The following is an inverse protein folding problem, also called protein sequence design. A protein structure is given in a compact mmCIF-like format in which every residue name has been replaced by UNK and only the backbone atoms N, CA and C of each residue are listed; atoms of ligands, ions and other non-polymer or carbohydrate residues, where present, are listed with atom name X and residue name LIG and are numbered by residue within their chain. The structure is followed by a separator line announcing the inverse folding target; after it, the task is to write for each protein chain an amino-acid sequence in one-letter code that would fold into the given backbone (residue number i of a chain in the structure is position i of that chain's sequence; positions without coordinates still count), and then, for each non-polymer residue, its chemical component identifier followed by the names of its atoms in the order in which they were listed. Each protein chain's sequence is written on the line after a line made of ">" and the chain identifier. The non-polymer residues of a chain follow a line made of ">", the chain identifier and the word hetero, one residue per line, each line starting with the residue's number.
data_IF_671935159627
#
_entry.id   IF_671935159627
#
_cell.length_a   1.000
_cell.length_b   1.000
_cell.length_c   1.000
_cell.angle_alpha   90.00
_cell.angle_beta   90.00
_cell.angle_gamma   90.00
#
_symmetry.space_group_name_H-M   'P 1'
#
loop_
_entity.id
_entity.type
_entity.pdbx_description
1 polymer ?
#
# COMPACT_ATOMS: atom_id res chain seq x y z
N UNK A 1 22.42 14.66 0.08
CA UNK A 1 21.43 14.18 -1.01
C UNK A 1 21.76 14.92 -2.30
N UNK A 2 22.78 16.64 -2.35
CA UNK A 2 23.30 17.21 -3.56
C UNK A 2 23.39 16.52 -4.87
N UNK A 3 24.63 15.38 -4.56
CA UNK A 3 25.14 14.48 -4.95
C UNK A 3 24.24 13.66 -6.35
N UNK A 4 22.92 13.05 -5.67
CA UNK A 4 22.32 12.52 -6.08
C UNK A 4 21.21 13.41 -6.92
N UNK A 5 21.06 14.68 -6.47
CA UNK A 5 19.54 15.47 -7.00
C UNK A 5 20.31 15.74 -8.42
N UNK A 6 22.04 16.16 -8.23
CA UNK A 6 22.71 16.61 -9.47
C UNK A 6 22.91 15.12 -10.29
N UNK A 7 23.32 14.35 -10.10
CA UNK A 7 23.01 12.86 -10.96
C UNK A 7 21.67 12.52 -11.59
N UNK A 8 20.81 12.95 -10.91
CA UNK A 8 19.44 12.72 -11.33
C UNK A 8 19.13 14.22 -12.60
N UNK A 9 19.29 15.34 -12.30
CA UNK A 9 19.06 16.16 -13.04
C UNK A 9 19.96 16.05 -14.46
N UNK A 10 21.14 15.80 -14.04
CA UNK A 10 22.13 15.84 -15.68
C UNK A 10 21.69 14.37 -16.34
N UNK A 11 21.33 12.98 -15.68
CA UNK A 11 21.33 11.94 -16.25
C UNK A 11 19.79 11.53 -16.72
N UNK A 12 18.78 12.02 -15.98
CA UNK A 12 17.09 12.01 -16.29
C UNK A 12 17.07 12.84 -16.67
N UNK A 13 17.34 14.47 -16.01
CA UNK A 13 16.68 15.14 -16.78
C UNK A 13 16.43 16.41 -15.56
N UNK A 14 15.94 18.02 -15.79
CA UNK A 14 15.94 18.51 -15.23
C UNK A 14 14.72 19.01 -14.58
N UNK A 15 13.58 18.66 -15.21
CA UNK A 15 12.03 18.83 -15.07
C UNK A 15 12.04 17.40 -14.02
N UNK A 16 12.68 16.15 -14.08
CA UNK A 16 12.57 14.66 -12.87
C UNK A 16 13.18 15.40 -11.52
N UNK A 17 14.15 16.23 -11.49
CA UNK A 17 14.84 16.83 -10.34
C UNK A 17 13.80 17.67 -9.77
N UNK A 18 13.73 18.75 -10.49
CA UNK A 18 11.83 19.53 -10.50
C UNK A 18 11.17 18.77 -9.52
N UNK A 19 10.57 18.02 -10.22
CA UNK A 19 9.04 17.12 -9.84
C UNK A 19 9.50 16.46 -8.61
N UNK A 20 10.89 16.31 -8.29
CA UNK A 20 11.27 15.33 -6.65
C UNK A 20 11.55 16.06 -5.85
N UNK A 21 11.94 17.72 -5.90
CA UNK A 21 12.54 18.00 -5.20
C UNK A 21 11.02 19.44 -4.77
N UNK A 22 9.98 19.53 -5.69
CA UNK A 22 8.79 19.57 -5.32
C UNK A 22 7.95 19.09 -4.15
N UNK A 23 8.14 17.63 -4.60
CA UNK A 23 7.69 17.01 -3.60
C UNK A 23 8.44 16.32 -2.59
N UNK A 24 8.90 17.25 -2.42
CA UNK A 24 9.89 16.84 -1.21
C UNK A 24 10.69 15.47 -0.77
N UNK A 25 11.00 14.79 -2.02
CA UNK A 25 11.79 13.61 -1.54
C UNK A 25 12.65 13.89 -0.80
N UNK A 26 13.74 14.80 -1.38
CA UNK A 26 14.96 14.67 -0.43
C UNK A 26 15.22 14.38 1.15
N UNK A 27 14.51 15.44 1.77
CA UNK A 27 14.29 15.54 2.93
C UNK A 27 14.03 13.58 3.48
N UNK A 28 12.39 13.66 2.67
CA UNK A 28 12.14 12.14 3.03
C UNK A 28 13.69 10.74 2.82
N UNK A 29 14.40 10.67 2.18
CA UNK A 29 15.80 10.05 1.92
C UNK A 29 16.48 10.24 2.75
N UNK A 30 16.58 11.26 3.61
CA UNK A 30 18.05 11.89 4.77
C UNK A 30 17.35 11.50 5.65
N UNK A 31 15.66 11.44 6.18
CA UNK A 31 15.16 11.05 7.54
C UNK A 31 15.03 9.49 7.34
N UNK A 32 15.47 9.06 7.99
CA UNK A 32 15.99 6.70 8.42
C UNK A 32 14.51 6.09 8.20
N UNK A 33 13.65 7.06 9.09
CA UNK A 33 12.44 6.97 9.47
C UNK A 33 11.43 7.26 8.09
N UNK A 34 11.82 8.01 7.10
CA UNK A 34 10.74 8.27 5.90
C UNK A 34 11.37 7.85 5.13
N UNK A 35 12.78 7.16 5.27
CA UNK A 35 13.30 7.06 4.27
C UNK A 35 12.44 5.99 2.64
N UNK A 36 11.59 5.24 3.26
CA UNK A 36 11.40 4.10 1.91
C UNK A 36 10.17 5.01 1.62
N UNK A 37 9.51 5.98 1.78
CA UNK A 37 8.68 7.33 1.27
C UNK A 37 9.11 7.90 0.11
N UNK A 38 10.32 7.99 0.69
CA UNK A 38 11.56 9.22 -0.12
C UNK A 38 11.87 7.89 -1.34
N UNK A 39 12.17 6.93 -1.15
CA UNK A 39 12.57 5.75 -1.82
C UNK A 39 11.32 5.78 -3.22
N UNK A 40 9.89 5.84 -2.22
CA UNK A 40 8.85 5.27 -3.27
C UNK A 40 8.91 6.67 -4.43
N UNK A 41 8.84 7.61 -3.67
CA UNK A 41 8.32 9.01 -4.44
C UNK A 41 9.64 8.87 -5.95
N UNK A 42 10.72 8.53 -5.42
CA UNK A 42 12.07 8.25 -6.47
C UNK A 42 11.47 7.41 -7.81
N UNK A 43 11.49 6.22 -6.84
CA UNK A 43 10.68 5.16 -8.04
C UNK A 43 9.68 5.66 -9.03
N UNK A 44 8.29 6.13 -8.25
CA UNK A 44 7.58 6.71 -8.99
C UNK A 44 7.47 7.95 -9.93
N UNK A 45 9.04 8.23 -9.67
CA UNK A 45 9.43 9.63 -10.72
C UNK A 45 10.46 8.84 -11.76
N UNK A 46 10.57 7.59 -11.85
CA UNK A 46 11.68 6.78 -12.73
C UNK A 46 10.76 5.58 -13.88
N UNK A 47 9.22 5.38 -13.18
CA UNK A 47 8.68 4.37 -13.82
C UNK A 47 8.16 5.04 -15.41
N UNK A 48 7.70 6.20 -15.40
CA UNK A 48 7.36 6.75 -16.79
C UNK A 48 8.25 7.38 -18.35
N UNK A 49 9.43 6.99 -17.38
CA UNK A 49 10.39 6.80 -18.12
C UNK A 49 11.34 6.06 -18.89
N UNK A 50 10.25 4.91 -18.51
CA UNK A 50 10.55 3.68 -19.16
C UNK A 50 12.45 3.22 -19.16
N UNK A 51 13.03 3.58 -18.08
CA UNK A 51 14.34 3.17 -17.73
C UNK A 51 14.50 1.82 -16.96
N UNK A 52 13.23 1.59 -16.72
CA UNK A 52 13.64 0.38 -15.46
C UNK A 52 13.49 -0.89 -16.11
N UNK A 53 14.52 -1.46 -16.27
CA UNK A 53 15.04 -2.77 -17.01
C UNK A 53 15.38 -4.18 -16.22
N UNK A 54 15.33 -5.18 -16.58
CA UNK A 54 15.09 -6.53 -15.93
C UNK A 54 16.13 -6.21 -14.80
N UNK A 55 17.73 -6.78 -16.12
CA UNK A 55 18.56 -6.52 -14.92
C UNK A 55 18.85 -5.22 -13.90
N UNK A 56 18.34 -4.14 -14.24
CA UNK A 56 18.14 -2.99 -12.90
C UNK A 56 17.21 -3.90 -11.64
N UNK A 57 16.16 -3.61 -12.01
CA UNK A 57 15.34 -5.10 -11.06
C UNK A 57 15.67 -5.86 -10.36
N UNK A 58 16.68 -7.18 -11.58
CA UNK A 58 17.74 -7.61 -10.62
C UNK A 58 18.21 -7.70 -9.50
N UNK A 59 19.07 -6.34 -10.06
CA UNK A 59 20.06 -5.54 -8.35
C UNK A 59 18.86 -5.65 -7.65
N UNK A 60 17.88 -4.99 -7.85
CA UNK A 60 16.97 -4.44 -6.57
C UNK A 60 17.00 -5.67 -5.63
N UNK A 61 16.21 -6.42 -6.72
CA UNK A 61 16.11 -7.73 -6.18
C UNK A 61 16.86 -8.07 -5.04
N UNK A 62 18.47 -8.11 -5.15
CA UNK A 62 19.18 -8.90 -4.74
C UNK A 62 19.77 -7.31 -3.17
N UNK A 63 18.87 -6.07 -3.13
CA UNK A 63 19.26 -5.02 -2.31
C UNK A 63 17.87 -5.83 -1.33
N UNK A 64 17.07 -6.13 -1.64
CA UNK A 64 16.02 -6.47 -0.78
C UNK A 64 15.82 -7.63 -0.22
N UNK A 65 16.89 -8.68 -0.64
CA UNK A 65 17.04 -10.05 0.21
C UNK A 65 18.68 -9.84 0.69
N UNK A 66 19.17 -8.71 0.68
CA UNK A 66 20.38 -8.29 1.14
C UNK A 66 20.25 -8.72 3.08
N UNK A 67 21.10 -9.27 3.78
CA UNK A 67 21.79 -9.16 4.93
C UNK A 67 21.59 -7.79 5.68
N UNK A 68 21.76 -6.57 4.97
CA UNK A 68 21.78 -4.91 5.64
C UNK A 68 20.45 -4.75 5.48
N UNK A 69 20.17 -4.14 6.59
CA UNK A 69 18.57 -3.79 7.00
C UNK A 69 17.89 -2.60 5.80
N UNK A 70 18.87 -1.64 5.72
CA UNK A 70 18.31 -0.24 4.92
C UNK A 70 18.64 -0.71 3.76
N UNK A 71 19.24 -1.89 2.82
CA UNK A 71 18.93 -2.30 1.37
C UNK A 71 17.85 -2.88 0.79
N UNK A 72 17.23 -3.91 2.41
CA UNK A 72 16.06 -4.56 2.30
C UNK A 72 15.04 -3.42 2.36
N UNK A 73 15.29 -2.23 2.90
CA UNK A 73 13.54 -1.83 3.30
C UNK A 73 13.85 -0.62 1.77
N UNK A 74 15.07 -0.05 0.98
CA UNK A 74 15.30 0.38 0.29
C UNK A 74 14.79 -0.07 -1.39
N UNK A 75 14.99 -1.48 -1.34
CA UNK A 75 14.87 -2.27 -2.42
C UNK A 75 13.46 -3.19 -2.74
N UNK A 76 12.79 -2.90 -1.10
CA UNK A 76 11.47 -3.19 -1.24
C UNK A 76 10.45 -2.20 -1.39
N UNK A 77 11.07 -1.08 -0.77
CA UNK A 77 10.33 0.37 -0.83
C UNK A 77 10.12 0.26 -2.45
N UNK A 78 11.51 0.19 -3.21
CA UNK A 78 11.14 0.92 -4.89
C UNK A 78 10.21 -0.99 -5.38
N UNK A 79 10.58 -1.50 -5.01
CA UNK A 79 9.96 -3.39 -5.92
C UNK A 79 8.27 -2.59 -5.59
N UNK A 80 7.96 -2.02 -4.56
CA UNK A 80 6.69 -1.90 -4.23
C UNK A 80 5.54 -1.07 -5.39
N UNK A 81 6.71 0.14 -5.44
CA UNK A 81 6.27 0.91 -6.80
C UNK A 81 6.17 0.37 -7.74
N UNK A 82 7.56 -0.46 -8.22
CA UNK A 82 7.32 -1.14 -9.55
C UNK A 82 5.88 -1.95 -10.10
N UNK A 83 5.33 -2.26 -8.83
CA UNK A 83 4.38 -3.43 -8.97
C UNK A 83 3.20 -2.90 -9.21
N UNK A 84 3.12 -1.58 -9.07
CA UNK A 84 2.01 -0.29 -10.00
C UNK A 84 1.99 -0.49 -11.15
N UNK A 85 2.97 -0.47 -11.84
CA UNK A 85 3.39 -0.10 -13.69
C UNK A 85 2.71 -1.62 -14.21
N UNK A 86 2.39 -1.66 -14.83
CA UNK A 86 2.82 -3.27 -16.45
C UNK A 86 3.87 -3.65 -16.77
N UNK A 87 5.22 -2.78 -16.85
CA UNK A 87 6.26 -3.06 -17.29
C UNK A 87 6.85 -4.50 -16.17
N UNK A 88 6.24 -4.78 -15.09
CA UNK A 88 6.22 -6.05 -14.24
C UNK A 88 5.70 -7.08 -15.18
N UNK A 89 4.70 -7.27 -15.71
CA UNK A 89 4.11 -8.43 -16.58
C UNK A 89 5.30 -7.80 -18.11
N UNK A 90 5.34 -7.14 -18.66
CA UNK A 90 5.68 -6.57 -19.71
C UNK A 90 6.75 -7.35 -19.86
N UNK A 91 7.89 -7.30 -19.23
CA UNK A 91 9.17 -7.78 -18.36
C UNK A 91 9.30 -9.26 -18.24
N UNK A 92 8.45 -10.13 -17.46
CA UNK A 92 8.34 -11.09 -17.16
C UNK A 92 8.72 -11.23 -16.16
N UNK A 93 8.48 -10.35 -14.89
CA UNK A 93 9.53 -9.94 -13.98
C UNK A 93 8.62 -10.07 -12.47
N UNK A 94 7.29 -10.64 -12.53
CA UNK A 94 5.99 -10.36 -11.64
C UNK A 94 6.44 -12.10 -11.34
N UNK A 95 6.59 -12.99 -11.12
CA UNK A 95 7.02 -14.12 -11.02
C UNK A 95 7.88 -14.06 -9.26
N UNK A 96 9.24 -13.32 -10.10
CA UNK A 96 10.00 -13.26 -9.06
C UNK A 96 10.15 -12.24 -7.78
N UNK A 97 8.75 -11.02 -8.10
CA UNK A 97 8.50 -9.70 -7.33
C UNK A 97 7.27 -10.55 -6.09
N UNK A 98 6.58 -11.16 -7.07
CA UNK A 98 5.62 -11.41 -6.03
C UNK A 98 6.55 -12.36 -5.07
N UNK A 99 7.58 -13.32 -5.36
CA UNK A 99 8.27 -14.43 -4.47
C UNK A 99 8.89 -13.37 -3.81
N UNK A 100 9.73 -12.69 -3.83
CA UNK A 100 10.23 -11.57 -2.70
C UNK A 100 9.69 -11.00 -2.13
N UNK A 101 8.24 -10.80 -2.53
CA UNK A 101 7.10 -9.73 -1.72
C UNK A 101 6.53 -10.78 -0.70
N UNK A 102 6.88 -12.36 -0.92
CA UNK A 102 5.95 -13.17 -0.21
C UNK A 102 7.09 -13.26 1.25
N UNK A 103 8.38 -13.16 1.11
CA UNK A 103 9.55 -13.90 1.43
C UNK A 103 9.26 -12.28 2.40
N UNK A 104 9.12 -11.19 2.05
CA UNK A 104 9.28 -9.79 3.05
C UNK A 104 8.24 -9.52 4.25
N UNK A 105 6.83 -9.75 3.48
CA UNK A 105 5.64 -10.43 4.38
C UNK A 105 6.06 -11.13 5.67
N UNK A 106 7.34 -11.55 5.80
CA UNK A 106 7.97 -12.34 7.27
C UNK A 106 9.42 -11.57 7.80
N UNK A 107 9.40 -10.53 6.90
CA UNK A 107 10.79 -9.90 7.75
C UNK A 107 10.81 -9.64 8.76
N UNK A 108 12.02 -9.52 9.74
CA UNK A 108 12.10 -9.04 11.15
C UNK A 108 11.79 -7.30 11.13
N UNK A 109 11.96 -6.79 10.18
CA UNK A 109 11.71 -5.24 10.04
C UNK A 109 10.37 -4.92 9.26
N UNK A 110 9.71 -4.04 10.55
CA UNK A 110 8.85 -3.89 9.99
C UNK A 110 8.33 -2.61 9.14
N UNK A 111 8.94 -1.75 8.29
CA UNK A 111 9.16 -0.93 7.10
C UNK A 111 9.57 -2.21 5.79
N UNK A 112 10.32 -2.98 6.23
CA UNK A 112 10.23 -4.10 4.70
C UNK A 112 8.59 -4.75 4.85
N UNK A 113 8.13 -5.61 6.01
CA UNK A 113 7.02 -5.68 6.14
C UNK A 113 5.79 -5.15 5.84
N UNK A 114 5.87 -3.60 5.80
CA UNK A 114 5.06 -2.65 5.52
C UNK A 114 5.01 -2.15 3.37
N UNK A 115 6.04 -2.01 3.21
CA UNK A 115 7.05 -2.20 1.78
C UNK A 115 6.12 -3.49 1.24
N UNK A 116 6.12 -4.52 1.58
CA UNK A 116 5.56 -5.61 1.00
C UNK A 116 4.03 -5.74 1.02
N UNK A 117 3.32 -5.16 2.22
CA UNK A 117 2.12 -5.33 2.23
C UNK A 117 1.62 -4.01 1.31
N UNK A 118 2.55 -2.73 0.93
CA UNK A 118 2.23 -1.98 0.29
C UNK A 118 2.13 -2.61 -1.81
N UNK A 119 3.34 -3.29 -1.87
CA UNK A 119 3.38 -3.83 -3.22
C UNK A 119 2.23 -4.68 -3.35
N UNK A 120 2.32 -5.75 -2.50
CA UNK A 120 1.24 -6.59 -2.58
C UNK A 120 -0.31 -6.02 -3.35
N UNK A 121 -0.66 -4.85 -2.26
CA UNK A 121 -1.66 -4.49 -2.34
C UNK A 121 -1.32 -3.53 -4.02
N UNK A 122 -0.69 -2.83 -4.69
CA UNK A 122 -0.22 -2.83 -5.61
C UNK A 122 -0.49 -3.37 -7.44
N UNK A 123 -0.78 -4.77 -6.84
CA UNK A 123 -1.00 -5.71 -8.14
C UNK A 123 -1.93 -5.29 -8.69
N UNK A 124 -3.26 -4.55 -8.06
CA UNK A 124 -4.11 -4.27 -8.92
C UNK A 124 -3.98 -3.26 -10.37
N UNK A 125 -2.97 -3.07 -9.80
CA UNK A 125 -2.73 -1.36 -10.90
C UNK A 125 -1.35 -2.10 -12.05
N UNK A 126 -0.58 -3.20 -11.83
CA UNK A 126 0.91 -3.38 -12.39
C UNK A 126 0.07 -4.70 -13.01
N UNK A 127 -0.31 -5.58 -12.69
CA UNK A 127 -0.96 -7.36 -12.94
C UNK A 127 -2.26 -7.45 -12.28
N UNK A 128 -3.32 -6.55 -13.03
CA UNK A 128 -4.75 -6.69 -12.38
C UNK A 128 -5.09 -8.37 -12.55
N UNK A 129 -5.34 -8.99 -13.43
CA UNK A 129 -5.88 -10.67 -14.18
C UNK A 129 -4.69 -11.64 -13.06
N UNK A 130 -3.49 -11.27 -12.65
CA UNK A 130 -2.70 -12.12 -11.98
C UNK A 130 -3.49 -12.03 -10.52
N UNK A 131 -3.98 -10.86 -10.35
CA UNK A 131 -4.47 -11.34 -8.78
C UNK A 131 -5.81 -11.98 -9.10
N UNK A 132 -6.66 -11.67 -10.20
CA UNK A 132 -7.74 -12.10 -10.46
C UNK A 132 -7.32 -13.98 -10.19
N UNK A 133 -6.65 -14.39 -11.07
CA UNK A 133 -6.05 -15.34 -11.14
C UNK A 133 -5.83 -15.92 -9.43
N UNK A 134 -4.87 -15.71 -8.59
CA UNK A 134 -4.41 -16.17 -7.43
C UNK A 134 -5.01 -15.41 -6.20
N UNK A 135 -6.03 -14.99 -5.91
CA UNK A 135 -6.33 -13.51 -4.86
C UNK A 135 -6.13 -14.20 -3.55
N UNK A 136 -6.62 -15.50 -3.35
CA UNK A 136 -6.49 -16.46 -1.77
C UNK A 136 -4.95 -15.80 -1.61
N UNK A 137 -3.76 -16.07 -2.55
CA UNK A 137 -2.23 -16.01 -1.56
C UNK A 137 -2.02 -14.75 -1.97
N UNK A 138 -2.43 -13.73 -2.72
CA UNK A 138 -2.28 -12.52 -2.95
C UNK A 138 -2.74 -11.97 -1.08
N UNK A 139 -4.00 -12.69 -1.47
CA UNK A 139 -4.32 -11.88 0.13
C UNK A 139 -3.89 -12.46 1.69
N UNK A 140 -3.77 -13.81 1.73
CA UNK A 140 -3.44 -14.45 3.00
C UNK A 140 -1.38 -13.59 2.86
N UNK A 141 -0.69 -14.06 2.20
CA UNK A 141 0.62 -13.09 2.04
C UNK A 141 0.53 -11.45 2.60
N UNK A 142 -1.01 -10.74 2.58
CA UNK A 142 -1.13 -9.40 2.91
C UNK A 142 -1.35 -9.43 4.19
N UNK A 143 -2.35 -10.78 4.58
CA UNK A 143 -2.69 -10.91 5.74
C UNK A 143 -1.22 -11.17 6.98
N UNK A 144 0.12 -11.97 6.26
CA UNK A 144 1.09 -12.49 7.08
C UNK A 144 2.26 -10.88 7.07
N UNK A 145 1.89 -10.01 5.79
CA UNK A 145 2.79 -9.10 6.10
C UNK A 145 2.10 -8.20 7.06
N UNK A 146 1.00 -7.54 7.32
CA UNK A 146 0.32 -6.63 7.83
C UNK A 146 -0.32 -7.13 9.36
N UNK A 147 -0.52 -8.39 9.89
CA UNK A 147 -0.93 -8.51 11.17
C UNK A 147 -0.63 -9.08 12.07
N UNK A 148 0.53 -9.32 11.86
CA UNK A 148 1.17 -11.06 12.06
C UNK A 148 2.53 -10.76 12.51
N UNK A 149 3.38 -9.97 13.51
CA UNK A 149 2.65 -9.39 14.52
C UNK A 149 2.39 -7.94 14.01
N UNK A 150 1.00 -7.88 14.81
CA UNK A 150 0.33 -6.13 13.82
C UNK A 150 1.12 -4.23 14.69
N UNK A 151 1.52 -3.72 13.85
CA UNK A 151 2.34 -2.88 14.38
C UNK A 151 0.93 -1.79 13.74
N UNK A 152 0.90 -0.72 14.13
CA UNK A 152 -0.39 0.47 13.51
C UNK A 152 -0.47 0.84 12.12
N UNK A 153 1.42 1.06 11.59
CA UNK A 153 1.31 1.59 10.42
C UNK A 153 1.21 0.58 9.59
N UNK A 154 1.70 -0.36 10.14
CA UNK A 154 1.94 -1.83 8.85
C UNK A 154 -0.02 -2.08 9.27
N UNK A 155 -0.34 -1.95 9.75
CA UNK A 155 -2.00 -2.78 9.78
C UNK A 155 -2.56 -1.53 8.73
N UNK A 156 -2.26 0.05 8.49
CA UNK A 156 -2.73 0.82 8.47
C UNK A 156 -2.74 0.55 6.72
N UNK A 157 -1.32 0.33 6.12
CA UNK A 157 -1.05 0.16 5.04
C UNK A 157 -1.53 -1.20 4.37
N UNK A 158 -1.93 -1.99 5.50
CA UNK A 158 -2.44 -3.80 5.24
C UNK A 158 -4.31 -3.55 5.09
N UNK A 159 -4.87 -2.39 5.64
CA UNK A 159 -5.75 -1.95 5.39
C UNK A 159 -6.21 -1.03 4.15
N UNK A 160 -5.40 -0.61 3.68
CA UNK A 160 -5.19 0.26 2.39
C UNK A 160 -5.30 -1.01 1.25
N UNK A 161 -4.20 -1.73 1.63
CA UNK A 161 -3.76 -2.91 0.38
C UNK A 161 -5.09 -3.49 0.14
N UNK A 162 -5.59 -3.83 1.54
CA UNK A 162 -7.31 -5.24 1.56
C UNK A 162 -8.28 -3.89 0.44
N UNK A 163 -8.66 -2.73 0.76
CA UNK A 163 -9.25 -1.90 -0.09
C UNK A 163 -9.25 -2.14 -1.61
N UNK A 164 -7.87 -1.69 -2.27
CA UNK A 164 -7.71 -1.89 -3.21
C UNK A 164 -7.58 -2.83 -3.92
N UNK A 165 -7.73 -4.36 -3.26
CA UNK A 165 -7.57 -5.69 -3.65
C UNK A 165 -9.10 -5.91 -3.70
N UNK A 166 -9.69 -6.11 -2.88
CA UNK A 166 -10.92 -6.24 -2.94
C UNK A 166 -11.80 -5.31 -3.73
N UNK A 167 -11.62 -4.08 -3.81
CA UNK A 167 -12.26 -3.17 -5.27
C UNK A 167 -12.25 -3.97 -6.04
N UNK A 168 -11.12 -4.29 -6.64
CA UNK A 168 -10.61 -5.01 -7.70
C UNK A 168 -11.47 -6.17 -8.29
N UNK A 169 -10.72 -7.29 -7.23
CA UNK A 169 -12.21 -8.77 -7.30
C UNK A 169 -13.19 -8.22 -7.39
N UNK A 170 -14.09 -7.62 -6.50
CA UNK A 170 -15.54 -7.41 -7.55
C UNK A 170 -16.30 -8.61 -6.79
N UNK A 171 -17.18 -9.37 -6.93
CA UNK A 171 -18.79 -9.86 -6.34
C UNK A 171 -17.69 -11.24 -5.50
N UNK A 172 -16.93 -11.54 -6.58
CA UNK A 172 -16.39 -13.27 -6.68
C UNK A 172 -15.67 -13.17 -5.20
N UNK A 173 -15.19 -11.94 -4.65
CA UNK A 173 -14.61 -12.04 -2.98
C UNK A 173 -15.17 -12.28 -2.21
N UNK A 174 -16.28 -12.86 -2.08
CA UNK A 174 -16.88 -13.35 -1.03
C UNK A 174 -16.52 -14.13 -0.16
N UNK A 175 -16.00 -15.52 -0.17
CA UNK A 175 -15.52 -15.91 1.05
C UNK A 175 -13.96 -15.18 1.50
N UNK A 176 -13.53 -14.53 0.43
CA UNK A 176 -11.88 -13.90 0.83
C UNK A 176 -11.94 -12.40 2.04
N UNK A 177 -13.53 -11.89 1.39
CA UNK A 177 -14.27 -10.93 2.27
C UNK A 177 -14.49 -11.17 3.59
N UNK A 178 -14.69 -12.83 3.80
CA UNK A 178 -15.12 -12.89 5.08
C UNK A 178 -14.36 -13.27 5.87
N UNK A 179 -13.11 -14.00 4.85
CA UNK A 179 -12.08 -14.51 5.88
C UNK A 179 -11.01 -13.30 6.44
N UNK A 180 -11.37 -12.20 5.88
CA UNK A 180 -10.57 -10.50 6.05
C UNK A 180 -11.15 -10.05 7.24
N UNK A 181 -12.63 -10.05 6.95
CA UNK A 181 -13.67 -9.38 8.11
C UNK A 181 -12.78 -10.42 9.74
N UNK A 182 -13.07 -11.73 10.06
CA UNK A 182 -12.45 -12.18 10.63
C UNK A 182 -11.08 -12.37 11.57
N UNK A 183 -10.64 -11.96 10.31
CA UNK A 183 -8.76 -11.41 10.47
C UNK A 183 -8.48 -9.75 11.30
N UNK A 184 -9.28 -8.94 10.50
CA UNK A 184 -9.49 -7.78 11.41
C UNK A 184 -10.10 -7.21 12.16
N UNK A 185 -11.30 -8.41 12.24
CA UNK A 185 -12.39 -7.97 13.97
C UNK A 185 -11.60 -7.52 15.48
N UNK A 186 -10.15 -8.28 15.75
CA UNK A 186 -9.77 -8.12 17.11
C UNK A 186 -9.60 -6.63 16.71
N UNK A 187 -8.58 -6.15 15.90
CA UNK A 187 -8.60 -4.52 16.11
C UNK A 187 -9.76 -3.45 16.21
N UNK A 188 -11.19 -4.20 16.51
CA UNK A 188 -12.25 -2.74 16.69
C UNK A 188 -12.85 -3.79 17.99
N UNK A 189 -12.53 -4.66 18.70
CA UNK A 189 -13.29 -5.37 19.31
C UNK A 189 -12.97 -4.43 20.99
N UNK A 190 -13.46 -3.83 21.61
CA UNK A 190 -13.26 -2.80 23.21
C UNK A 190 -12.41 -3.43 24.40
N UNK A 191 -12.46 -4.90 24.42
CA UNK A 191 -12.21 -5.50 25.07
C UNK A 191 -10.35 -5.83 25.44
N UNK A 192 -9.43 -5.08 24.67
CA UNK A 192 -8.34 -5.47 24.74
C UNK A 192 -7.93 -3.87 24.68
N UNK A 193 -8.35 -3.15 26.08
CA UNK A 193 -7.71 -1.90 26.75
C UNK A 193 -6.05 -1.39 26.09
N UNK A 194 -5.23 -2.18 25.54
CA UNK A 194 -3.86 -1.59 25.17
C UNK A 194 -4.02 -1.55 23.55
N UNK A 195 -5.01 -2.42 22.91
CA UNK A 195 -5.18 -2.26 21.57
C UNK A 195 -5.42 -1.14 20.93
N UNK A 196 -6.29 -0.26 21.90
CA UNK A 196 -7.53 0.85 21.33
C UNK A 196 -6.44 2.25 21.16
N UNK A 197 -5.28 2.77 21.58
CA UNK A 197 -4.69 3.57 21.86
C UNK A 197 -3.69 3.33 21.25
N UNK A 198 -2.90 2.36 20.24
CA UNK A 198 -2.00 2.71 19.59
C UNK A 198 -2.49 2.97 18.25
N UNK A 199 -3.77 2.42 17.65
CA UNK A 199 -4.35 2.20 16.37
C UNK A 199 -4.99 3.33 16.22
N UNK A 200 -5.21 4.44 17.23
CA UNK A 200 -6.26 6.03 17.11
C UNK A 200 -5.53 6.87 16.45
N UNK A 201 -5.20 6.61 15.74
CA UNK A 201 -5.01 7.84 13.98
C UNK A 201 -6.17 7.92 13.58
N UNK A 202 -6.64 9.00 12.71
CA UNK A 202 -7.17 9.87 12.10
C UNK A 202 -7.30 9.21 10.50
N UNK A 203 -6.41 8.72 10.37
CA UNK A 203 -5.64 8.17 9.25
C UNK A 203 -5.92 6.76 9.04
N UNK A 204 -6.01 5.74 10.06
CA UNK A 204 -6.57 4.79 10.74
C UNK A 204 -7.78 4.61 10.11
N UNK A 205 -8.41 5.14 11.18
CA UNK A 205 -9.91 5.51 10.90
C UNK A 205 -10.82 5.81 9.91
N UNK A 206 -10.15 6.22 9.04
CA UNK A 206 -10.67 6.72 7.21
C UNK A 206 -10.27 5.00 6.26
N UNK A 207 -9.38 4.92 6.88
CA UNK A 207 -8.97 3.56 5.70
C UNK A 207 -9.56 2.31 6.17
N UNK A 208 -9.99 2.49 7.29
CA UNK A 208 -11.13 1.01 8.26
C UNK A 208 -12.33 1.64 7.43
N UNK A 209 -12.88 2.71 7.54
CA UNK A 209 -14.19 2.96 6.96
C UNK A 209 -13.71 2.68 5.43
N UNK A 210 -13.21 2.75 4.59
CA UNK A 210 -13.20 2.41 2.86
C UNK A 210 -13.11 0.83 3.07
N UNK A 211 -12.32 0.65 3.86
CA UNK A 211 -12.44 -0.98 3.78
C UNK A 211 -13.50 -1.59 4.38
N UNK A 212 -14.15 -1.27 5.52
CA UNK A 212 -15.47 -1.64 5.70
C UNK A 212 -16.76 -1.19 4.49
N UNK A 213 -16.55 -0.07 3.32
CA UNK A 213 -17.51 0.61 2.60
C UNK A 213 -17.43 -0.46 1.47
N UNK A 214 -16.25 -0.59 1.46
CA UNK A 214 -15.72 -1.64 0.51
C UNK A 214 -16.40 -2.99 0.55
N UNK A 215 -15.48 -3.73 1.61
CA UNK A 215 -16.82 -5.29 2.25
C UNK A 215 -18.15 -5.26 2.26
N UNK A 216 -19.05 -3.47 2.84
CA UNK A 216 -19.96 -3.81 2.74
C UNK A 216 -20.75 -3.88 1.68
N UNK A 217 -20.10 -3.02 0.26
CA UNK A 217 -20.74 -3.08 -0.84
C UNK A 217 -20.33 -4.10 -1.38
N UNK A 218 -19.67 -5.45 -1.11
CA UNK A 218 -19.21 -6.55 -2.03
C UNK A 218 -19.99 -7.70 -0.80
N UNK A 219 -20.66 -7.60 0.58
CA UNK A 219 -20.88 -8.13 1.31
C UNK A 219 -22.55 -8.06 1.63
N UNK A 220 -23.06 -7.49 0.12
CA UNK A 220 -24.64 -7.25 -0.20
C UNK A 220 -25.29 -8.25 -0.25
N UNK A 221 -24.46 -9.56 -0.91
CA UNK A 221 -24.65 -10.75 -1.48
C UNK A 221 -24.36 -11.54 -0.76
N UNK A 222 -23.78 -11.56 0.34
CA UNK A 222 -23.02 -13.14 1.17
C UNK A 222 -22.96 -13.72 2.57
N UNK A 223 -23.11 -12.79 3.59
CA UNK A 223 -22.83 -13.05 5.11
C UNK A 223 -23.23 -12.47 5.92
N UNK A 224 -23.73 -12.69 6.89
CA UNK A 224 -24.40 -12.05 8.04
C UNK A 224 -22.98 -11.32 9.11
N UNK A 225 -22.40 -12.26 9.04
CA UNK A 225 -21.04 -12.07 9.87
C UNK A 225 -19.74 -10.66 9.00
N UNK A 226 -19.85 -10.71 7.83
CA UNK A 226 -19.58 -9.31 7.32
C UNK A 226 -20.22 -8.25 7.46
N UNK A 227 -21.67 -8.14 7.92
CA UNK A 227 -22.45 -7.49 8.23
C UNK A 227 -22.31 -6.95 9.47
N UNK A 228 -22.01 -7.79 10.34
CA UNK A 228 -21.60 -7.96 11.48
C UNK A 228 -20.31 -7.46 12.22
N UNK A 229 -19.27 -7.43 11.96
CA UNK A 229 -17.74 -6.75 11.65
C UNK A 229 -18.25 -5.39 11.22
N UNK A 230 -18.83 -5.48 10.16
CA UNK A 230 -19.16 -3.68 9.54
C UNK A 230 -19.78 -2.77 10.36
N UNK A 231 -20.67 -3.44 11.02
CA UNK A 231 -21.53 -3.07 12.21
C UNK A 231 -20.47 -3.00 13.78
N UNK A 232 -19.57 -3.59 13.83
CA UNK A 232 -19.36 -3.33 15.03
C UNK A 232 -17.65 -2.11 14.77
N UNK A 233 -17.39 -2.14 13.61
CA UNK A 233 -16.51 -1.15 13.16
C UNK A 233 -17.61 0.36 13.24
N UNK A 234 -18.41 -0.07 12.56
CA UNK A 234 -19.34 1.31 12.23
C UNK A 234 -19.69 2.10 13.85
N UNK A 235 -19.44 1.11 14.61
CA UNK A 235 -19.89 1.78 15.83
C UNK A 235 -18.48 2.05 16.66
N UNK A 236 -17.67 1.27 16.51
CA UNK A 236 -16.09 1.85 16.65
C UNK A 236 -15.85 3.04 16.54
N UNK A 237 -16.23 3.27 15.25
CA UNK A 237 -15.72 4.54 14.56
C UNK A 237 -16.60 5.93 15.21
N UNK A 238 -17.97 5.69 15.52
CA UNK A 238 -18.90 6.42 15.73
C UNK A 238 -18.80 6.60 17.65
N UNK A 239 -17.97 5.76 18.20
CA UNK A 239 -17.88 5.65 19.63
C UNK A 239 -16.57 6.46 19.95
N UNK A 240 -15.74 6.62 18.71
CA UNK A 240 -14.10 7.14 19.00
C UNK A 240 -13.79 8.95 18.41
N UNK A 241 -13.20 9.22 19.09
CA UNK A 241 -12.93 10.93 18.67
C UNK A 241 -13.11 11.04 17.77
N UNK A 242 -13.37 10.54 16.72
CA UNK A 242 -13.11 10.05 15.42
C UNK A 242 -14.33 10.60 14.57
N UNK A 243 -15.57 10.25 15.12
CA UNK A 243 -17.35 10.31 14.66
C UNK A 243 -17.38 11.94 13.94
N UNK A 244 -16.52 13.09 15.02
CA UNK A 244 -17.27 14.49 14.58
C UNK A 244 -16.31 14.57 13.54
N UNK A 245 -14.98 14.18 13.60
CA UNK A 245 -14.00 14.51 12.51
C UNK A 245 -14.56 13.91 11.06
N UNK A 246 -14.85 13.09 11.19
CA UNK A 246 -15.41 12.22 9.58
C UNK A 246 -16.88 12.94 9.03
N UNK A 247 -17.62 13.42 10.04
CA UNK A 247 -18.86 14.59 9.87
C UNK A 247 -18.58 15.43 9.02
N UNK A 248 -17.55 16.31 9.57
CA UNK A 248 -16.75 17.69 9.19
C UNK A 248 -16.09 17.37 7.73
N UNK A 249 -15.76 16.15 7.36
CA UNK A 249 -15.34 16.48 6.10
C UNK A 249 -16.33 15.72 5.10
N UNK A 250 -17.37 15.01 5.35
CA UNK A 250 -18.34 14.65 4.87
C UNK A 250 -19.28 16.15 3.94
N UNK A 251 -19.43 16.75 5.17
CA UNK A 251 -20.24 18.36 5.35
C UNK A 251 -19.39 19.54 4.63
N UNK A 252 -17.79 19.37 4.09
CA UNK A 252 -17.47 20.15 3.45
C UNK A 252 -17.18 19.55 2.21
N UNK A 253 -18.02 19.50 1.58
CA UNK A 253 -17.62 18.96 0.41
C UNK A 253 -16.57 19.19 -0.76
N UNK A 254 -15.73 18.23 -1.17
CA UNK A 254 -14.69 18.37 -2.68
C UNK A 254 -13.77 19.38 -2.43
N UNK A 255 -13.43 20.25 -1.35
CA UNK A 255 -12.42 21.15 -0.70
C UNK A 255 -11.16 21.11 -0.09
N UNK A 256 -10.55 19.87 -0.35
CA UNK A 256 -9.06 19.84 0.37
C UNK A 256 -8.65 18.71 -0.52
N UNK A 257 -6.67 19.16 -1.60
CA UNK A 257 -6.67 18.71 -2.59
C UNK A 257 -6.35 16.67 -2.32
N UNK A 258 -6.97 15.96 -3.50
CA UNK A 258 -6.96 15.27 -3.94
C UNK A 258 -5.22 14.73 -3.86
N UNK A 259 -4.71 13.82 -2.34
CA UNK A 259 -3.28 13.55 -2.74
C UNK A 259 -3.53 12.04 -2.26
N UNK A 260 -4.51 11.44 -2.21
CA UNK A 260 -4.87 9.94 -2.38
C UNK A 260 -5.39 9.33 -3.43
N UNK A 261 -5.77 10.07 -4.38
CA UNK A 261 -6.35 9.27 -5.90
C UNK A 261 -5.19 9.63 -7.24
N UNK A 262 -4.28 10.54 -6.71
CA UNK A 262 -2.95 11.15 -7.67
C UNK A 262 -1.75 9.69 -7.58
N UNK A 263 -2.03 8.82 -7.25
CA UNK A 263 -1.05 7.57 -6.74
C UNK A 263 -0.37 6.89 -7.52
N UNK A 264 -1.43 6.27 -8.61
CA UNK A 264 -1.55 5.80 -9.43
C UNK A 264 -1.70 6.41 -11.15
N UNK A 265 -2.47 7.30 -11.11
CA UNK A 265 -3.03 8.38 -12.36
C UNK A 265 -2.04 8.99 -13.29
N UNK A 266 -0.66 8.83 -12.33
CA UNK A 266 0.47 9.85 -12.95
C UNK A 266 1.05 8.75 -14.50
N UNK A 267 0.71 7.12 -13.89
CA UNK A 267 1.27 6.18 -15.06
C UNK A 267 0.12 5.52 -15.96
N UNK A 268 -1.16 5.82 -15.69
CA UNK A 268 -2.31 6.11 -16.53
C UNK A 268 -2.08 7.00 -17.51
N UNK A 269 -1.61 7.80 -17.44
CA UNK A 269 -1.72 9.45 -18.00
C UNK A 269 -0.90 9.68 -19.14
N UNK A 270 0.35 9.39 -18.85
CA UNK A 270 1.58 9.43 -19.62
C UNK A 270 1.70 8.41 -21.18
N UNK A 271 1.13 7.31 -21.33
CA UNK A 271 0.55 6.97 -22.17
C UNK A 271 -0.24 6.82 -23.51
N UNK A 272 -0.82 7.77 -23.16
CA UNK A 272 -2.32 8.06 -23.91
C UNK A 272 -1.78 9.49 -24.74
N UNK A 273 -0.69 10.19 -25.64
CA UNK A 273 -0.10 10.26 -26.63
C UNK A 273 0.98 10.31 -27.48
#
# INVERSE_FOLDING_TARGET
>A
METLACAISKGLGERVAADLSEAGTWPLLENPQMHHEGVCQLARALLPLGIITPQFIGQVLKWASSPTENLRVTGTAFISQVMCDPVIEEQKLLKAVLYLLQQQARDTNNLVRQMSARGLGNIMYGAPEQLKKHPKAVVDTLFQASFVPARAEIVEEGMRALTHVFKHLGMDAGPLVQDAAMHIRPFFNHDNDGIVTEYAAPRSARQVAHLLSSLQTLGQDTSQEVQDVAAQVAEAISKSPWGSVLQEEENHGHTLPYITSLLCFGCLRLRSI
#
